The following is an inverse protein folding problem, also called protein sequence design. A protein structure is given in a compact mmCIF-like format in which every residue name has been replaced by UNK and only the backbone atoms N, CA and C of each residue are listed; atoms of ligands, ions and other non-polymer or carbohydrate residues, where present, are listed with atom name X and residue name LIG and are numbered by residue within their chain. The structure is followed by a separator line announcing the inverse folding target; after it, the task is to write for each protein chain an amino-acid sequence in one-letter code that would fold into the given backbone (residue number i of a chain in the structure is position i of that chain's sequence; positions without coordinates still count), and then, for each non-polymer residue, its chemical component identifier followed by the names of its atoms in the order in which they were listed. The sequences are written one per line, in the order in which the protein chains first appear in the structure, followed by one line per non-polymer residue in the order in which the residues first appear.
data_IF_762824687963
#
_entry.id   IF_762824687963
#
_cell.length_a   1.000
_cell.length_b   1.000
_cell.length_c   1.000
_cell.angle_alpha   90.00
_cell.angle_beta   90.00
_cell.angle_gamma   90.00
#
_symmetry.space_group_name_H-M   'P 1'
#
loop_
_entity.id
_entity.type
_entity.pdbx_description
1 polymer ?
#
# COMPACT_ATOMS: atom_id res chain seq x y z
N UNK A 1 16.48 18.41 2.29
CA UNK A 1 16.91 18.48 3.87
C UNK A 1 15.76 18.11 5.00
N UNK A 2 14.33 18.70 4.94
CA UNK A 2 13.67 18.09 5.67
C UNK A 2 13.66 16.32 5.54
N UNK A 3 13.03 15.91 4.37
CA UNK A 3 12.65 14.81 4.31
C UNK A 3 13.97 13.28 4.96
N UNK A 4 15.48 13.92 4.52
CA UNK A 4 16.60 13.39 5.19
C UNK A 4 16.19 12.98 6.65
N UNK A 5 15.63 14.18 7.04
CA UNK A 5 16.03 13.87 8.81
C UNK A 5 15.03 12.91 9.31
N UNK A 6 13.74 13.07 8.45
CA UNK A 6 12.82 12.62 9.01
C UNK A 6 12.88 10.85 8.31
N UNK A 7 13.95 10.65 7.23
CA UNK A 7 14.46 9.34 6.85
C UNK A 7 15.48 8.55 7.86
N UNK A 8 16.56 9.50 8.50
CA UNK A 8 17.41 9.58 8.97
C UNK A 8 16.96 9.00 10.09
N UNK A 9 15.82 9.41 11.43
CA UNK A 9 15.08 9.14 12.62
C UNK A 9 14.47 7.84 11.73
N UNK A 10 13.37 7.65 10.42
CA UNK A 10 12.72 6.34 10.60
C UNK A 10 14.42 5.02 10.34
N UNK A 11 15.04 5.28 9.75
CA UNK A 11 16.64 4.64 9.77
C UNK A 11 16.83 4.09 11.37
N UNK A 12 17.04 5.04 12.01
CA UNK A 12 17.60 4.84 13.34
C UNK A 12 16.19 4.06 14.25
N UNK A 13 14.76 4.36 14.09
CA UNK A 13 13.78 3.35 14.73
C UNK A 13 13.78 1.97 13.92
N UNK A 14 14.26 1.91 12.76
CA UNK A 14 13.78 0.62 12.01
C UNK A 14 15.02 0.02 12.40
N UNK A 15 16.35 0.71 12.69
CA UNK A 15 17.44 -0.63 13.26
C UNK A 15 17.17 -1.06 14.25
N UNK A 16 16.62 -0.02 15.33
CA UNK A 16 16.32 -0.85 16.83
C UNK A 16 15.17 -1.87 16.79
N UNK A 17 14.38 -1.83 15.60
CA UNK A 17 12.88 -2.31 15.49
C UNK A 17 13.58 -4.12 14.74
N UNK A 18 14.41 -4.31 13.89
CA UNK A 18 14.81 -5.05 13.37
C UNK A 18 13.88 -5.11 11.86
N UNK A 19 12.83 -4.40 11.91
CA UNK A 19 11.81 -4.58 10.67
C UNK A 19 12.75 -4.75 9.63
N UNK A 20 11.95 -5.91 8.68
CA UNK A 20 12.17 -5.69 7.17
C UNK A 20 11.62 -4.51 6.37
N UNK A 21 11.16 -3.42 6.90
CA UNK A 21 10.80 -2.50 6.11
C UNK A 21 11.39 -1.43 5.70
N UNK A 22 11.17 -0.84 4.39
CA UNK A 22 11.88 -0.01 3.65
C UNK A 22 11.90 1.09 4.66
N UNK A 23 13.03 1.69 5.23
CA UNK A 23 13.15 2.79 6.02
C UNK A 23 12.29 3.71 5.46
N UNK A 24 12.24 4.41 4.42
CA UNK A 24 11.80 5.39 3.31
C UNK A 24 9.97 5.50 4.07
N UNK A 25 9.45 4.38 3.86
CA UNK A 25 7.84 4.01 4.24
C UNK A 25 7.93 4.71 5.90
N UNK A 26 8.67 4.46 6.90
CA UNK A 26 8.78 4.62 8.39
C UNK A 26 8.74 6.54 8.58
N UNK A 27 10.17 6.65 7.81
CA UNK A 27 10.56 8.19 7.32
C UNK A 27 9.12 9.31 6.95
N UNK A 28 8.42 8.48 5.86
CA UNK A 28 7.02 8.86 5.45
C UNK A 28 6.00 8.54 6.37
N UNK A 29 5.71 7.85 7.16
CA UNK A 29 4.63 7.76 8.33
C UNK A 29 5.04 8.65 9.22
N UNK A 30 6.59 9.07 9.77
CA UNK A 30 6.41 9.95 11.21
C UNK A 30 6.52 11.31 10.76
N UNK A 31 6.77 11.58 8.98
CA UNK A 31 6.38 13.15 8.30
C UNK A 31 5.29 13.25 8.39
N UNK A 32 4.36 12.16 7.82
CA UNK A 32 2.28 12.41 7.77
C UNK A 32 1.89 12.71 9.66
N UNK A 33 2.48 12.15 10.37
CA UNK A 33 2.24 12.13 11.85
C UNK A 33 2.35 13.29 12.28
N UNK A 34 3.41 13.88 12.00
CA UNK A 34 3.95 15.31 11.79
C UNK A 34 2.91 15.81 11.68
N UNK A 35 3.04 16.06 10.37
CA UNK A 35 2.27 17.04 9.77
C UNK A 35 0.35 17.47 9.80
N UNK A 36 -0.09 15.83 10.28
CA UNK A 36 -1.01 16.08 11.07
C UNK A 36 -1.55 16.74 12.12
N UNK A 37 -0.45 16.60 13.26
CA UNK A 37 -0.18 16.72 14.61
C UNK A 37 0.09 18.68 14.26
N UNK A 38 0.32 18.87 12.97
CA UNK A 38 1.30 20.59 13.05
C UNK A 38 -0.35 21.14 12.07
N UNK A 39 -1.06 20.76 11.31
CA UNK A 39 -2.16 21.16 11.04
C UNK A 39 -1.42 22.00 9.63
N UNK A 40 -0.19 21.90 9.67
CA UNK A 40 0.16 22.81 8.22
C UNK A 40 -0.36 22.50 7.01
N UNK A 41 -0.16 23.21 5.82
CA UNK A 41 -0.14 22.99 4.60
C UNK A 41 0.75 21.82 3.41
N UNK A 42 0.37 20.93 3.05
CA UNK A 42 1.15 20.25 2.13
C UNK A 42 2.15 21.19 1.43
N UNK A 43 3.81 20.86 2.00
CA UNK A 43 4.34 21.74 0.81
C UNK A 43 4.52 21.09 -0.74
N UNK A 44 4.76 22.04 -1.37
CA UNK A 44 4.58 21.73 -3.09
C UNK A 44 6.10 20.81 -3.68
N UNK A 45 7.07 20.87 -2.90
CA UNK A 45 8.25 19.72 -3.03
C UNK A 45 7.43 18.36 -2.61
N UNK A 46 6.62 18.13 -2.00
CA UNK A 46 6.31 16.95 -1.98
C UNK A 46 5.72 16.02 -2.59
N UNK A 47 4.71 17.30 -3.15
CA UNK A 47 3.77 16.59 -4.52
C UNK A 47 5.13 16.22 -5.55
N UNK A 48 5.81 16.86 -5.86
CA UNK A 48 7.07 16.80 -7.24
C UNK A 48 7.78 15.74 -6.94
N UNK A 49 7.94 14.64 -5.45
CA UNK A 49 8.53 14.57 -4.85
C UNK A 49 8.16 12.78 -5.22
N UNK A 50 6.69 12.60 -4.65
CA UNK A 50 5.54 11.93 -4.58
C UNK A 50 5.76 11.23 -6.32
N UNK A 51 5.61 12.00 -6.97
CA UNK A 51 5.27 11.84 -8.47
C UNK A 51 6.73 11.08 -9.23
N UNK A 52 8.02 11.20 -8.33
CA UNK A 52 9.38 10.19 -9.19
C UNK A 52 8.89 9.11 -8.31
N UNK A 53 8.45 9.07 -7.29
CA UNK A 53 8.66 7.87 -6.33
C UNK A 53 7.21 6.77 -7.39
N UNK A 54 6.30 7.15 -7.81
CA UNK A 54 5.02 6.56 -8.57
C UNK A 54 6.01 5.66 -9.66
N UNK A 55 6.54 7.20 -10.52
CA UNK A 55 7.16 6.81 -11.51
C UNK A 55 8.22 5.66 -11.66
N UNK A 56 9.28 5.85 -10.37
CA UNK A 56 10.32 4.63 -9.84
C UNK A 56 9.99 3.07 -9.64
N UNK A 57 8.24 3.25 -9.15
CA UNK A 57 7.62 2.10 -8.71
C UNK A 57 7.28 1.00 -9.62
N UNK A 58 7.22 1.32 -10.85
CA UNK A 58 7.15 0.24 -12.14
C UNK A 58 8.92 -0.25 -12.53
N UNK A 59 9.67 1.23 -12.01
CA UNK A 59 11.33 0.31 -11.88
C UNK A 59 11.62 -0.75 -10.92
N UNK A 60 10.48 -0.44 -9.85
CA UNK A 60 11.06 -1.93 -8.97
C UNK A 60 9.84 -3.06 -8.97
N UNK A 61 8.82 -2.56 -9.31
CA UNK A 61 7.77 -3.57 -10.17
C UNK A 61 8.40 -4.47 -10.92
N UNK A 62 9.01 -4.51 -11.69
CA UNK A 62 9.03 -4.90 -12.91
C UNK A 62 10.35 -5.87 -12.49
N UNK A 63 11.19 -5.84 -11.72
CA UNK A 63 12.38 -7.04 -11.42
C UNK A 63 12.10 -7.67 -10.02
N UNK A 64 11.26 -7.14 -9.63
CA UNK A 64 10.12 -8.04 -8.26
C UNK A 64 9.39 -9.06 -9.15
N UNK A 65 8.49 -8.18 -9.90
CA UNK A 65 7.55 -9.32 -10.62
C UNK A 65 8.33 -10.43 -11.20
N UNK A 66 8.86 -10.14 -12.28
CA UNK A 66 9.94 -11.32 -12.64
C UNK A 66 11.00 -12.07 -12.46
N UNK A 67 11.27 -12.00 -11.04
CA UNK A 67 12.10 -12.34 -10.04
C UNK A 67 10.88 -13.73 -9.67
N UNK A 68 9.91 -13.12 -9.21
CA UNK A 68 8.50 -14.74 -8.60
C UNK A 68 8.48 -15.46 -10.05
N UNK A 69 8.59 -14.91 -11.46
CA UNK A 69 8.28 -15.74 -12.31
C UNK A 69 9.34 -16.52 -12.81
N UNK A 70 10.57 -16.16 -12.52
CA UNK A 70 12.04 -17.13 -12.61
C UNK A 70 11.61 -18.45 -11.49
N UNK A 71 11.34 -18.25 -10.03
CA UNK A 71 10.95 -18.94 -9.08
C UNK A 71 9.96 -20.07 -9.38
N UNK A 72 9.17 -20.29 -10.55
CA UNK A 72 8.01 -21.19 -11.08
C UNK A 72 8.22 -21.61 -12.51
N UNK A 73 9.39 -20.92 -13.21
CA UNK A 73 9.44 -21.98 -13.83
C UNK A 73 9.47 -23.07 -14.27
N UNK A 74 10.22 -24.28 -12.86
CA UNK A 74 10.32 -25.46 -13.19
C UNK A 74 9.06 -26.39 -13.85
N UNK A 75 8.08 -25.93 -13.89
CA UNK A 75 6.86 -26.71 -13.79
C UNK A 75 5.93 -25.77 -15.27
N UNK A 76 5.76 -26.13 -16.32
CA UNK A 76 4.46 -25.81 -17.11
C UNK A 76 2.88 -26.08 -16.55
N UNK A 77 2.50 -27.19 -15.93
CA UNK A 77 1.85 -27.53 -15.50
C UNK A 77 1.26 -26.76 -14.30
N UNK A 78 2.06 -25.69 -13.87
CA UNK A 78 1.45 -25.02 -12.84
C UNK A 78 0.71 -23.90 -13.02
N UNK A 79 1.33 -23.42 -14.27
CA UNK A 79 0.83 -21.89 -14.85
C UNK A 79 -0.74 -22.09 -14.91
N UNK A 80 -1.70 -22.87 -14.87
CA UNK A 80 -2.77 -22.89 -14.98
C UNK A 80 -3.56 -22.86 -13.72
N UNK A 81 -2.92 -23.76 -12.21
CA UNK A 81 -3.04 -23.68 -11.32
C UNK A 81 -3.21 -22.48 -10.44
N UNK A 82 -2.13 -21.25 -10.97
CA UNK A 82 -2.15 -19.96 -10.72
C UNK A 82 -3.02 -19.56 -10.92
N UNK A 83 -3.58 -19.58 -12.37
CA UNK A 83 -4.51 -18.76 -13.12
C UNK A 83 -5.86 -18.76 -12.38
N UNK A 84 -5.66 -20.48 -12.14
CA UNK A 84 -7.72 -20.32 -11.40
C UNK A 84 -7.60 -20.19 -10.02
N UNK A 85 -6.17 -20.13 -9.16
CA UNK A 85 -6.69 -19.82 -7.91
C UNK A 85 -6.54 -18.58 -7.59
N UNK A 86 -5.47 -17.54 -8.78
CA UNK A 86 -5.79 -16.29 -8.67
C UNK A 86 -7.37 -15.52 -8.55
N UNK A 87 -7.88 -16.40 -10.07
CA UNK A 87 -9.03 -15.62 -10.07
C UNK A 87 -10.18 -16.00 -9.55
N UNK A 88 -10.16 -17.16 -8.77
CA UNK A 88 -10.80 -17.44 -7.61
C UNK A 88 -10.56 -16.90 -6.17
N UNK A 89 -9.63 -16.36 -6.30
CA UNK A 89 -9.39 -15.47 -5.20
C UNK A 89 -9.33 -13.83 -5.02
N UNK A 90 -9.78 -13.36 -6.69
CA UNK A 90 -9.91 -11.95 -6.91
C UNK A 90 -11.40 -12.21 -6.78
N UNK A 91 -12.62 -12.63 -7.34
CA UNK A 91 -13.83 -12.98 -6.96
C UNK A 91 -14.00 -13.55 -5.73
N UNK A 92 -12.90 -14.12 -4.75
CA UNK A 92 -13.67 -14.23 -3.61
C UNK A 92 -13.51 -12.92 -2.59
N UNK A 93 -12.30 -12.52 -2.79
CA UNK A 93 -12.12 -10.95 -2.88
C UNK A 93 -13.17 -9.50 -2.88
N UNK A 94 -13.53 -9.85 -3.99
CA UNK A 94 -14.71 -9.19 -4.73
C UNK A 94 -15.99 -9.31 -3.62
N UNK A 95 -16.22 -10.67 -3.75
CA UNK A 95 -17.50 -11.14 -2.78
C UNK A 95 -17.44 -10.74 -1.50
N UNK A 96 -16.30 -10.80 -0.44
CA UNK A 96 -16.31 -10.17 0.73
C UNK A 96 -15.83 -8.81 1.03
N UNK A 97 -15.55 -8.11 0.07
CA UNK A 97 -15.12 -6.56 0.21
C UNK A 97 -16.64 -6.14 -0.43
N UNK A 98 -17.76 -7.16 -0.98
CA UNK A 98 -19.22 -6.39 -1.69
C UNK A 98 -20.08 -6.97 0.11
N UNK A 99 -19.63 -7.99 0.61
CA UNK A 99 -20.28 -8.62 1.80
C UNK A 99 -20.06 -7.18 3.33
N UNK A 100 -18.68 -6.63 3.15
CA UNK A 100 -18.16 -5.78 4.05
C UNK A 100 -18.79 -4.68 4.04
N UNK A 101 -18.73 -4.18 2.69
CA UNK A 101 -19.55 -3.31 2.66
C UNK A 101 -21.00 -2.99 2.75
N UNK A 102 -21.71 -3.85 2.49
CA UNK A 102 -23.18 -4.45 2.46
C UNK A 102 -23.32 -3.87 4.03
N UNK A 103 -22.28 -4.89 5.04
CA UNK A 103 -22.63 -4.68 6.35
C UNK A 103 -22.59 -3.62 7.11
N UNK A 104 -21.19 -2.51 6.36
CA UNK A 104 -21.06 -1.39 6.91
C UNK A 104 -21.88 -0.36 7.02
N UNK A 105 -22.53 -0.55 5.62
CA UNK A 105 -23.68 0.50 4.86
C UNK A 105 -24.86 0.58 5.06
N UNK A 106 -25.48 -0.87 5.09
CA UNK A 106 -26.32 -1.38 5.62
C UNK A 106 -26.70 -0.49 7.05
N UNK A 107 -25.84 -0.33 7.85
CA UNK A 107 -26.14 0.27 9.18
C UNK A 107 -26.07 2.20 8.91
N UNK A 108 -25.60 2.41 7.86
CA UNK A 108 -26.24 3.77 7.41
C UNK A 108 -27.08 4.08 7.27
N UNK A 109 -27.56 3.02 5.39
CA UNK A 109 -29.01 2.93 4.99
C UNK A 109 -30.30 4.04 5.99
N UNK A 110 -30.11 3.37 7.04
CA UNK A 110 -31.32 3.37 7.84
C UNK A 110 -31.33 4.89 9.04
N UNK A 111 -29.68 5.67 8.43
CA UNK A 111 -30.65 7.36 9.13
C UNK A 111 -30.78 8.22 8.08
N UNK A 112 -30.89 7.06 6.58
CA UNK A 112 -31.35 8.25 5.26
C UNK A 112 -32.63 8.16 4.69
N UNK A 113 -33.19 6.45 4.98
CA UNK A 113 -34.91 6.68 5.05
C UNK A 113 -35.75 7.51 5.91
N UNK A 114 -35.33 7.51 7.40
CA UNK A 114 -36.42 8.00 8.28
C UNK A 114 -36.42 9.73 8.37
N UNK A 115 -35.74 10.62 7.32
CA UNK A 115 -35.47 11.80 7.40
C UNK A 115 -36.34 12.45 6.26
N UNK A 116 -36.93 11.84 5.26
CA UNK A 116 -37.88 12.30 4.88
C UNK A 116 -39.25 12.21 4.77
#
# INVERSE_FOLDING_TARGET
MVLLIFQGIGEYVVYLGNIPIPSSVVGMLLFFLTLLATNITIPLWVEESSDLVIRFLYLFLVPSCVGCLFLIQEDLSIWLYILVSTFVSTLLTLFFGSLIMKFFLVRHDQKIKVGR
#
